data_IF_473632851369
#
_entry.id   IF_473632851369
#
_cell.length_a   1.000
_cell.length_b   1.000
_cell.length_c   1.000
_cell.angle_alpha   90.00
_cell.angle_beta   90.00
_cell.angle_gamma   90.00
#
_symmetry.space_group_name_H-M   'P 1'
#
loop_
_entity.id
_entity.type
_entity.pdbx_description
1 polymer ?
#
# COMPACT_ATOMS: atom_id res chain seq x y z
N UNK A 1 -24.42 -1.63 9.41
CA UNK A 1 -23.74 -0.25 9.95
C UNK A 1 -22.60 0.25 9.11
N UNK A 2 -21.87 1.27 9.01
CA UNK A 2 -20.25 1.63 9.11
C UNK A 2 -19.10 1.23 9.68
N UNK A 3 -18.98 0.38 10.80
CA UNK A 3 -18.35 -0.51 10.93
C UNK A 3 -17.38 -1.22 10.26
N UNK A 4 -15.86 -0.93 10.59
CA UNK A 4 -15.02 -1.92 9.59
C UNK A 4 -14.64 -3.53 10.24
N UNK A 5 -14.44 -4.45 9.51
CA UNK A 5 -14.59 -5.96 9.90
C UNK A 5 -13.61 -5.88 9.55
N UNK A 6 -12.91 -5.98 8.91
CA UNK A 6 -11.58 -6.52 7.42
C UNK A 6 -10.66 -5.07 7.15
N UNK A 7 -9.82 -5.38 6.94
CA UNK A 7 -8.88 -4.63 6.26
C UNK A 7 -7.30 -5.84 5.82
N UNK A 8 -7.10 -5.24 4.50
CA UNK A 8 -6.64 -6.11 3.68
C UNK A 8 -5.56 -5.64 3.22
N UNK A 9 -4.21 -5.54 2.92
CA UNK A 9 -3.11 -5.19 2.03
C UNK A 9 -2.81 -5.80 1.26
N UNK A 10 -2.36 -5.17 -0.44
CA UNK A 10 -1.67 -6.38 -1.14
C UNK A 10 -0.48 -5.25 -2.02
N UNK A 11 0.80 -5.91 -2.49
CA UNK A 11 1.60 -5.29 -3.18
C UNK A 11 0.86 -5.48 -5.03
N UNK A 12 0.79 -4.52 -5.45
CA UNK A 12 0.28 -4.11 -7.14
C UNK A 12 1.22 -3.09 -7.61
N UNK A 13 0.92 -3.13 -9.48
CA UNK A 13 2.28 -2.16 -9.74
C UNK A 13 1.25 -1.10 -10.55
N UNK A 14 2.13 -0.05 -10.09
CA UNK A 14 1.90 1.42 -10.46
C UNK A 14 1.82 1.80 -11.97
N UNK A 15 1.40 2.40 -12.51
CA UNK A 15 1.11 2.99 -13.84
C UNK A 15 2.35 2.90 -14.15
N UNK A 16 3.71 3.09 -14.16
CA UNK A 16 5.18 3.01 -14.04
C UNK A 16 5.70 1.60 -14.26
N UNK A 17 4.68 0.81 -13.85
CA UNK A 17 5.64 -0.82 -13.19
C UNK A 17 6.16 -0.85 -11.70
N UNK A 18 6.55 0.59 -11.14
CA UNK A 18 6.43 0.33 -9.82
C UNK A 18 5.89 -0.68 -8.91
N UNK A 19 6.58 -1.70 -7.85
CA UNK A 19 5.47 -1.69 -6.58
C UNK A 19 4.38 -0.76 -5.99
N UNK A 20 3.55 -0.69 -5.56
CA UNK A 20 2.70 0.09 -4.91
C UNK A 20 1.55 -0.89 -3.90
N UNK A 21 1.22 -0.13 -2.83
CA UNK A 21 0.24 -0.44 -2.20
C UNK A 21 -1.13 -0.57 -2.37
N UNK A 22 -2.25 -1.35 -2.00
CA UNK A 22 -3.17 -1.09 -2.61
C UNK A 22 -3.99 -2.18 -1.25
N UNK A 23 -4.90 -1.18 -0.79
CA UNK A 23 -5.93 -2.13 0.62
C UNK A 23 -7.54 -2.03 0.04
N UNK A 24 -7.68 -3.50 0.55
CA UNK A 24 -9.52 -3.36 0.73
C UNK A 24 -9.81 -3.44 2.09
N UNK A 25 -11.33 -2.76 2.17
CA UNK A 25 -11.41 -2.45 3.35
C UNK A 25 -13.11 -2.54 3.72
N UNK A 26 -13.33 -3.24 4.04
CA UNK A 26 -14.54 -4.37 4.43
C UNK A 26 -15.44 -3.68 5.59
N UNK A 27 -16.51 -3.65 5.41
CA UNK A 27 -17.29 -2.94 6.46
C UNK A 27 -18.74 -4.69 7.07
N UNK A 28 -19.54 -3.93 7.95
CA UNK A 28 -20.61 -4.96 8.32
C UNK A 28 -21.76 -4.99 7.65
N UNK A 29 -21.92 -4.40 6.93
CA UNK A 29 -22.54 -4.19 5.87
C UNK A 29 -22.48 -4.33 4.56
N UNK A 30 -21.09 -5.43 4.30
CA UNK A 30 -20.79 -5.78 3.29
C UNK A 30 -20.08 -5.25 2.24
N UNK A 31 -19.98 -3.71 2.54
CA UNK A 31 -19.33 -2.92 1.57
C UNK A 31 -18.01 -2.51 1.38
N UNK A 32 -17.33 -2.93 0.38
CA UNK A 32 -16.09 -3.02 -0.06
C UNK A 32 -15.05 -1.97 -0.68
N UNK A 33 -14.62 -1.11 0.32
CA UNK A 33 -13.56 -0.13 -0.53
C UNK A 33 -12.21 -0.93 -1.06
N UNK A 34 -11.96 -0.06 -2.08
CA UNK A 34 -10.87 -0.36 -2.68
C UNK A 34 -10.05 0.53 -3.25
N UNK A 35 -9.13 1.21 -2.62
CA UNK A 35 -7.90 2.30 -2.43
C UNK A 35 -6.34 1.77 -3.40
N UNK A 36 -5.52 2.07 -4.12
CA UNK A 36 -4.49 1.99 -4.54
C UNK A 36 -3.67 3.12 -4.48
N UNK A 37 -2.61 3.28 -3.75
CA UNK A 37 -1.58 4.39 -3.56
C UNK A 37 -1.17 4.74 -4.51
N UNK A 38 -0.91 5.82 -5.06
CA UNK A 38 -0.03 6.43 -6.17
C UNK A 38 1.73 6.95 -5.64
N UNK A 39 2.23 6.51 -6.60
CA UNK A 39 3.44 6.77 -5.89
C UNK A 39 4.57 8.13 -6.27
N UNK A 40 4.53 9.09 -5.63
CA UNK A 40 5.55 10.25 -6.49
C UNK A 40 6.78 10.33 -6.60
N UNK A 41 6.97 11.03 -7.88
CA UNK A 41 8.37 11.49 -7.88
C UNK A 41 8.91 12.42 -7.62
N UNK A 42 8.69 13.41 -6.49
CA UNK A 42 8.49 14.83 -5.63
C UNK A 42 9.07 13.61 -3.86
N UNK A 43 10.11 14.35 -4.05
CA UNK A 43 11.18 13.41 -2.47
C UNK A 43 11.03 14.92 -1.77
N UNK A 44 10.15 15.56 -1.14
CA UNK A 44 10.23 16.85 -0.48
C UNK A 44 10.54 16.17 0.84
N UNK A 45 11.77 17.26 1.43
CA UNK A 45 12.16 16.30 2.49
C UNK A 45 11.03 16.90 4.01
N UNK A 46 10.11 17.58 3.46
CA UNK A 46 8.59 17.67 4.42
C UNK A 46 8.10 16.98 4.25
N UNK A 47 7.75 15.99 2.89
CA UNK A 47 6.81 15.44 2.60
C UNK A 47 6.40 14.45 3.54
N UNK A 48 5.18 13.63 4.02
CA UNK A 48 5.00 12.23 4.31
C UNK A 48 6.11 11.38 3.33
N UNK A 49 6.98 10.11 3.77
CA UNK A 49 7.99 9.05 3.42
C UNK A 49 6.64 8.03 3.14
N UNK A 50 6.65 7.59 2.11
CA UNK A 50 6.68 6.19 1.73
C UNK A 50 7.42 4.88 1.70
N UNK A 51 7.15 3.96 2.65
CA UNK A 51 7.77 2.89 2.85
C UNK A 51 8.59 2.13 1.79
N UNK A 52 9.39 1.98 1.54
CA UNK A 52 10.63 0.91 0.21
C UNK A 52 10.86 -0.26 1.25
N UNK A 53 11.16 -1.53 0.60
CA UNK A 53 11.78 -2.61 1.22
C UNK A 53 13.44 -2.36 0.86
N UNK A 54 13.71 -1.27 0.34
CA UNK A 54 15.04 -1.59 -0.20
C UNK A 54 15.55 -2.70 -0.44
N UNK A 55 15.47 -3.90 -1.12
CA UNK A 55 15.73 -5.01 -1.24
C UNK A 55 16.29 -5.18 -2.82
N UNK A 56 17.04 -4.73 -3.32
CA UNK A 56 17.86 -4.75 -5.17
C UNK A 56 17.54 -5.71 -5.68
N UNK A 57 17.61 -7.01 -5.24
CA UNK A 57 16.93 -8.35 -5.80
C UNK A 57 15.62 -8.03 -6.39
N UNK A 58 15.17 -7.28 -5.56
CA UNK A 58 13.64 -7.55 -5.80
C UNK A 58 13.03 -5.94 -6.57
N UNK A 59 12.59 -5.66 -7.52
CA UNK A 59 12.35 -4.65 -8.19
C UNK A 59 13.05 -3.38 -7.86
N UNK A 60 13.90 -3.77 -7.90
CA UNK A 60 15.39 -2.90 -7.99
C UNK A 60 14.97 -2.12 -6.49
N UNK A 61 14.80 -2.33 -5.40
CA UNK A 61 14.17 -2.05 -4.09
C UNK A 61 13.45 -1.26 -3.89
N UNK A 62 12.11 -1.38 -4.81
CA UNK A 62 11.35 -0.49 -4.94
C UNK A 62 10.03 -1.38 -4.27
N UNK A 63 10.33 -2.29 -3.96
CA UNK A 63 9.08 -3.15 -3.02
C UNK A 63 8.78 -2.80 -2.05
N UNK A 64 7.15 -3.23 -1.35
CA UNK A 64 6.33 -2.38 -0.97
C UNK A 64 5.86 -3.92 0.48
N UNK A 65 6.49 -4.75 0.79
CA UNK A 65 6.04 -5.42 1.20
C UNK A 65 5.98 -5.55 2.71
N UNK A 66 7.23 -4.76 3.37
CA UNK A 66 7.21 -4.35 4.64
C UNK A 66 5.74 -2.95 5.01
N UNK A 67 5.56 -2.33 3.99
CA UNK A 67 4.20 -1.38 4.46
C UNK A 67 2.79 -2.44 4.04
N UNK A 68 2.83 -3.33 2.95
CA UNK A 68 1.83 -3.87 3.39
C UNK A 68 1.88 -4.95 4.26
N UNK A 69 2.91 -5.50 5.01
CA UNK A 69 2.70 -6.06 6.20
C UNK A 69 2.61 -5.19 7.44
N UNK A 70 3.00 -3.72 7.55
CA UNK A 70 2.41 -2.62 8.48
C UNK A 70 1.31 -2.66 8.73
N UNK A 71 -0.18 -3.13 7.41
CA UNK A 71 -1.58 -2.98 7.78
C UNK A 71 -2.16 -4.03 7.79
N UNK A 72 -1.49 -5.07 7.57
CA UNK A 72 -2.20 -6.39 7.99
C UNK A 72 -1.82 -7.24 8.99
N UNK A 73 -0.71 -6.82 9.80
CA UNK A 73 -0.35 -6.87 11.12
C UNK A 73 -0.57 -6.30 12.14
N UNK A 74 -1.76 -5.42 12.00
CA UNK A 74 -2.22 -4.60 13.34
C UNK A 74 -3.16 -5.49 14.12
#
# INVERSE_FOLDING_TARGET
MSFITDIHARQILDSRGNPTVEVDVLTENGHLGRAAVPSGASTGIHEAVELRDGDKSVYLGKGVLKAVANVNDI
#
